data_IF_828922244449
#
_entry.id   IF_828922244449
#
_cell.length_a   1.000
_cell.length_b   1.000
_cell.length_c   1.000
_cell.angle_alpha   90.00
_cell.angle_beta   90.00
_cell.angle_gamma   90.00
#
_symmetry.space_group_name_H-M   'P 1'
#
loop_
_entity.id
_entity.type
_entity.pdbx_description
1 polymer ?
#
# COMPACT_ATOMS: atom_id res chain seq x y z
N UNK A 1 11.47 16.15 -2.77
CA UNK A 1 11.28 15.12 -1.95
C UNK A 1 10.81 13.69 -2.56
N UNK A 2 10.87 12.78 -2.50
CA UNK A 2 10.33 11.49 -3.18
C UNK A 2 8.94 10.86 -2.98
N UNK A 3 7.75 10.61 -3.21
CA UNK A 3 6.72 10.32 -2.77
C UNK A 3 6.25 8.68 -3.44
N UNK A 4 5.72 7.87 -2.77
CA UNK A 4 5.85 6.87 -3.15
C UNK A 4 4.08 6.39 -2.44
N UNK A 5 3.10 6.03 -3.21
CA UNK A 5 2.10 5.39 -3.13
C UNK A 5 2.25 3.80 -3.17
N UNK A 6 1.96 3.00 -2.34
CA UNK A 6 2.02 1.61 -2.70
C UNK A 6 0.88 0.95 -1.97
N UNK A 7 -0.08 0.76 -3.31
CA UNK A 7 -1.58 -0.32 -2.72
C UNK A 7 -0.99 -1.76 -2.40
N UNK A 8 -1.57 -2.73 -1.19
CA UNK A 8 -1.47 -4.14 -1.28
C UNK A 8 -0.21 -3.86 -0.10
N UNK A 9 0.41 -3.00 0.51
CA UNK A 9 1.69 -3.06 1.29
C UNK A 9 1.65 -3.82 2.46
N UNK A 10 0.73 -4.86 3.13
CA UNK A 10 0.81 -5.53 3.65
C UNK A 10 0.72 -6.95 3.25
N UNK A 11 0.53 -7.21 1.47
CA UNK A 11 0.98 -7.98 0.91
C UNK A 11 2.92 -8.68 1.21
N UNK A 12 2.91 -9.66 0.68
CA UNK A 12 4.13 -10.26 0.44
C UNK A 12 5.23 -9.37 -0.35
N UNK A 13 4.78 -8.94 -1.68
CA UNK A 13 5.74 -7.96 -2.57
C UNK A 13 5.22 -6.37 -1.88
N UNK A 14 4.28 -6.15 -1.37
CA UNK A 14 4.21 -4.79 0.00
C UNK A 14 5.38 -4.65 0.67
N UNK A 15 5.25 -5.61 1.27
CA UNK A 15 6.56 -5.66 2.58
C UNK A 15 7.56 -5.66 2.30
N UNK A 16 7.68 -6.31 1.15
CA UNK A 16 9.26 -6.33 0.19
C UNK A 16 9.47 -5.11 -0.21
N UNK A 17 9.09 -4.27 -0.47
CA UNK A 17 8.86 -3.06 -1.75
C UNK A 17 9.29 -2.10 -0.28
N UNK A 18 8.22 -1.86 1.07
CA UNK A 18 8.49 -1.40 2.06
C UNK A 18 9.84 -1.26 2.82
N UNK A 19 10.71 -2.33 2.68
CA UNK A 19 11.92 -3.01 3.37
C UNK A 19 13.46 -1.99 2.57
N UNK A 20 12.93 -2.13 0.70
CA UNK A 20 13.80 -2.10 0.27
C UNK A 20 13.63 -0.62 -0.68
N UNK A 21 12.72 0.08 -0.19
CA UNK A 21 12.79 1.56 -0.51
C UNK A 21 13.78 2.62 -0.33
N UNK A 22 14.15 3.11 -0.91
CA UNK A 22 15.79 3.90 -0.85
C UNK A 22 15.63 5.35 0.44
N UNK A 23 16.40 5.19 1.01
CA UNK A 23 16.69 6.68 2.09
C UNK A 23 16.13 7.80 0.48
N UNK A 24 15.24 8.65 1.81
CA UNK A 24 15.04 10.07 1.63
C UNK A 24 13.78 9.60 0.52
N UNK A 25 12.63 9.15 0.61
CA UNK A 25 11.47 8.47 0.10
C UNK A 25 10.44 8.52 1.40
N UNK A 26 9.55 9.50 1.06
CA UNK A 26 7.96 8.96 1.94
C UNK A 26 7.50 7.90 1.00
N UNK A 27 6.84 7.32 1.94
CA UNK A 27 5.92 6.28 1.30
C UNK A 27 4.67 6.64 2.05
N UNK A 28 3.44 6.33 1.39
CA UNK A 28 2.48 5.93 1.68
C UNK A 28 1.41 4.63 1.55
N UNK A 29 1.19 4.08 2.60
CA UNK A 29 1.01 2.51 2.36
C UNK A 29 -0.53 2.03 2.71
N UNK A 30 -1.08 1.72 1.61
CA UNK A 30 -2.27 1.43 1.51
C UNK A 30 -2.12 -0.38 1.67
N UNK A 31 -3.03 -0.23 3.33
CA UNK A 31 -3.48 -1.78 3.42
C UNK A 31 -4.99 -1.94 3.45
N UNK A 32 -5.60 -3.34 3.12
CA UNK A 32 -7.30 -3.76 3.02
C UNK A 32 -7.11 -4.23 4.23
N UNK A 33 -6.64 -4.65 4.99
CA UNK A 33 -7.57 -5.58 6.58
C UNK A 33 -6.72 -5.86 7.24
N UNK A 34 -5.44 -6.06 6.74
CA UNK A 34 -3.76 -6.27 7.94
C UNK A 34 -3.41 -5.18 8.09
N UNK A 35 -2.72 -5.15 9.28
CA UNK A 35 -1.75 -3.86 10.01
C UNK A 35 -0.13 -4.26 9.17
N UNK A 36 0.29 -3.15 8.96
CA UNK A 36 1.64 -3.32 8.99
C UNK A 36 2.69 -3.42 10.76
N UNK A 37 3.35 -4.09 10.76
CA UNK A 37 4.57 -3.94 12.28
C UNK A 37 4.43 -2.70 12.43
N UNK A 38 4.18 -2.37 13.95
CA UNK A 38 4.87 -1.21 14.46
C UNK A 38 6.03 -0.60 14.28
N UNK A 39 6.46 -1.62 14.00
CA UNK A 39 8.35 -0.70 13.63
C UNK A 39 8.71 -0.12 12.49
N UNK A 40 7.95 0.61 11.61
CA UNK A 40 8.23 0.63 10.14
C UNK A 40 8.85 1.99 10.26
N UNK A 41 10.13 2.67 9.50
CA UNK A 41 10.66 3.35 9.37
C UNK A 41 9.53 4.67 9.69
N UNK A 42 10.12 5.38 10.38
CA UNK A 42 8.97 7.08 10.24
C UNK A 42 8.87 7.45 8.71
N UNK A 43 9.37 7.48 7.88
CA UNK A 43 9.31 7.75 6.21
C UNK A 43 8.51 6.62 5.71
N UNK A 44 7.02 6.27 6.65
CA UNK A 44 6.16 5.05 5.92
C UNK A 44 5.16 5.59 7.29
N UNK A 45 3.97 5.63 6.18
CA UNK A 45 2.98 6.31 7.05
C UNK A 45 1.25 5.26 6.23
N UNK A 46 1.12 4.90 7.07
CA UNK A 46 -0.14 3.69 6.83
C UNK A 46 -1.48 4.18 6.60
N UNK A 47 -2.36 3.92 5.83
CA UNK A 47 -3.65 4.37 5.18
C UNK A 47 -4.67 2.80 5.05
N UNK A 48 -5.67 2.44 5.26
CA UNK A 48 -6.57 1.43 5.23
C UNK A 48 -7.59 2.14 4.36
N UNK A 49 -8.03 1.70 3.49
CA UNK A 49 -9.62 1.77 3.18
C UNK A 49 -9.13 0.48 2.04
N UNK A 50 -10.35 -0.06 1.21
CA UNK A 50 -10.84 -0.66 0.17
C UNK A 50 -11.27 -0.58 -1.20
N UNK A 51 -10.58 -1.08 -1.86
CA UNK A 51 -11.15 -0.59 -3.47
C UNK A 51 -12.33 -0.53 -3.81
N UNK A 52 -13.27 -1.19 -3.26
CA UNK A 52 -14.84 -0.95 -3.41
C UNK A 52 -15.43 0.33 -2.91
N UNK A 53 -14.58 0.74 -1.66
CA UNK A 53 -14.93 1.85 -0.70
C UNK A 53 -13.43 2.71 -0.46
N UNK A 54 -13.12 3.07 -1.99
CA UNK A 54 -12.23 4.11 -1.86
C UNK A 54 -12.12 5.31 -0.68
N UNK A 55 -10.97 5.45 -0.62
CA UNK A 55 -10.64 7.16 0.57
C UNK A 55 -9.79 7.73 -0.46
N UNK A 56 -9.47 8.22 -1.43
CA UNK A 56 -8.46 8.85 -2.40
C UNK A 56 -7.91 10.01 -1.82
N UNK A 57 -8.64 10.75 -0.61
CA UNK A 57 -8.33 12.13 -0.05
C UNK A 57 -6.96 11.85 0.70
N UNK A 58 -5.95 11.08 1.27
CA UNK A 58 -4.99 10.95 1.81
C UNK A 58 -4.07 10.66 0.80
N UNK A 59 -4.31 10.40 -0.50
CA UNK A 59 -3.65 9.94 -1.52
C UNK A 59 -3.08 11.44 -2.60
N UNK A 60 -4.52 11.72 -2.42
CA UNK A 60 -4.89 13.19 -3.54
C UNK A 60 -3.44 14.08 -2.56
N UNK A 61 -4.21 14.55 -1.07
CA UNK A 61 -3.08 15.28 -0.04
C UNK A 61 -1.69 15.05 -0.34
N UNK A 62 -1.16 13.85 -0.43
CA UNK A 62 -0.14 12.83 0.04
C UNK A 62 0.78 13.23 -1.78
N UNK A 63 0.21 13.82 -2.78
CA UNK A 63 0.72 13.55 -3.96
C UNK A 63 1.90 13.01 -4.58
N UNK A 64 1.68 11.65 -4.74
CA UNK A 64 2.92 10.66 -4.77
C UNK A 64 3.60 11.15 -6.32
N UNK A 65 4.69 11.04 -6.62
CA UNK A 65 5.23 11.24 -8.06
C UNK A 65 5.62 9.32 -8.07
N UNK A 66 5.45 8.76 -7.69
CA UNK A 66 5.23 7.23 -7.55
C UNK A 66 4.31 6.42 -7.05
N UNK A 67 3.35 5.22 -8.23
CA UNK A 67 2.35 4.64 -7.29
C UNK A 67 2.66 3.15 -8.09
N UNK A 68 2.75 2.50 -6.99
CA UNK A 68 2.53 0.89 -7.41
C UNK A 68 1.67 0.27 -6.63
N UNK A 69 0.89 -0.21 -7.69
CA UNK A 69 -0.16 -0.73 -7.11
C UNK A 69 0.07 -2.60 -7.24
N UNK A 70 -0.10 -3.15 -5.86
CA UNK A 70 0.36 -4.36 -6.11
C UNK A 70 -1.06 -5.52 -5.08
N UNK A 71 -1.90 -4.54 -4.70
CA UNK A 71 -3.04 -5.40 -4.46
C UNK A 71 -4.09 -5.87 -5.16
N UNK A 72 -3.92 -6.99 -5.05
CA UNK A 72 -4.99 -7.85 -5.62
C UNK A 72 -5.29 -9.19 -4.69
N UNK A 73 -6.71 -9.76 -4.94
CA UNK A 73 -6.99 -11.29 -4.23
C UNK A 73 -5.94 -11.81 -4.57
N UNK A 74 -5.72 -12.20 -3.73
CA UNK A 74 -4.32 -13.46 -4.14
C UNK A 74 -4.45 -14.97 -3.93
N UNK A 75 -6.09 -15.10 -3.72
CA UNK A 75 -6.92 -16.68 -4.58
C UNK A 75 -7.04 -16.40 -5.55
N UNK A 76 -6.78 -16.65 -6.51
CA UNK A 76 -7.52 -16.85 -8.33
C UNK A 76 -8.75 -18.10 -7.87
N UNK A 77 -8.77 -19.00 -7.43
CA UNK A 77 -9.84 -19.37 -7.27
C UNK A 77 -10.91 -19.19 -6.14
N UNK A 78 -10.37 -17.70 -5.61
CA UNK A 78 -11.75 -17.21 -4.91
C UNK A 78 -12.59 -16.34 -5.65
N UNK A 79 -11.39 -15.85 -6.87
CA UNK A 79 -12.28 -14.85 -8.00
C UNK A 79 -13.08 -15.80 -8.78
N UNK A 80 -12.83 -16.79 -9.10
CA UNK A 80 -13.27 -17.89 -9.92
C UNK A 80 -14.42 -18.40 -9.62
N UNK A 81 -14.70 -18.87 -8.01
CA UNK A 81 -15.85 -19.08 -7.50
C UNK A 81 -16.71 -18.25 -6.61
N UNK A 82 -16.48 -17.12 -6.75
CA UNK A 82 -17.58 -16.01 -6.12
C UNK A 82 -16.53 -14.18 -6.84
N UNK A 83 -17.40 -14.52 -8.21
CA UNK A 83 -16.94 -13.36 -8.92
C UNK A 83 -17.73 -12.03 -8.88
#
# INVERSE_FOLDING_TARGET
MRRAFISGASGYLGRHLLNTIPEGWQVLAQVGGNSLPDDLPGSITSIAFDYGEPDWQAVLDFQPNLIIHSGALSSVSTCENDP
#
